data_IF_877566452327
#
_entry.id   IF_877566452327
#
_cell.length_a   1.000
_cell.length_b   1.000
_cell.length_c   1.000
_cell.angle_alpha   90.00
_cell.angle_beta   90.00
_cell.angle_gamma   90.00
#
_symmetry.space_group_name_H-M   'P 1'
#
loop_
_entity.id
_entity.type
_entity.pdbx_description
1 polymer ?
#
# COMPACT_ATOMS: atom_id res chain seq x y z
N UNK A 1 -44.58 100.75 75.62
CA UNK A 1 -43.79 99.68 74.76
C UNK A 1 -43.27 100.58 73.56
N UNK A 2 -44.09 101.37 72.73
CA UNK A 2 -43.52 101.63 71.44
C UNK A 2 -42.24 102.67 71.37
N UNK A 3 -42.32 103.45 72.80
CA UNK A 3 -40.74 104.30 73.52
C UNK A 3 -39.73 103.44 73.41
N UNK A 4 -39.40 102.19 73.49
CA UNK A 4 -38.82 101.62 74.33
C UNK A 4 -38.16 101.35 73.17
N UNK A 5 -38.74 100.03 72.27
CA UNK A 5 -38.32 99.46 70.97
C UNK A 5 -37.67 101.18 69.85
N UNK A 6 -38.24 102.31 69.88
CA UNK A 6 -37.54 103.20 69.35
C UNK A 6 -35.85 103.71 69.65
N UNK A 7 -35.82 103.57 71.07
CA UNK A 7 -34.71 103.80 71.83
C UNK A 7 -33.19 102.96 71.60
N UNK A 8 -33.76 101.81 71.75
CA UNK A 8 -33.34 100.16 70.98
C UNK A 8 -32.40 100.48 69.65
N UNK A 9 -33.62 100.48 68.81
CA UNK A 9 -32.84 101.31 67.25
C UNK A 9 -32.35 102.57 67.35
N UNK A 10 -32.40 103.28 68.23
CA UNK A 10 -31.51 104.35 68.15
C UNK A 10 -29.90 104.35 69.02
N UNK A 11 -29.91 103.30 69.56
CA UNK A 11 -28.90 102.97 71.10
C UNK A 11 -28.09 102.02 70.00
N UNK A 12 -28.31 101.77 68.57
CA UNK A 12 -28.01 100.30 67.82
C UNK A 12 -28.00 99.23 68.70
N UNK A 13 -28.46 99.06 69.28
CA UNK A 13 -28.95 97.40 70.64
C UNK A 13 -29.35 96.55 69.96
N UNK A 14 -30.76 96.88 69.13
CA UNK A 14 -31.05 95.94 68.06
C UNK A 14 -30.76 95.95 66.38
N UNK A 15 -29.44 95.32 66.25
CA UNK A 15 -28.66 95.17 65.14
C UNK A 15 -29.27 94.18 64.01
N UNK A 16 -30.16 94.49 63.78
CA UNK A 16 -31.06 92.98 62.65
C UNK A 16 -30.19 92.61 61.39
N UNK A 17 -28.79 93.69 61.14
CA UNK A 17 -27.96 93.15 60.08
C UNK A 17 -26.99 91.88 60.89
N UNK A 18 -26.86 92.18 62.18
CA UNK A 18 -26.09 91.33 62.82
C UNK A 18 -26.63 89.93 63.13
N UNK A 19 -28.04 89.97 63.32
CA UNK A 19 -28.81 88.82 63.94
C UNK A 19 -29.26 87.96 62.29
N UNK A 20 -29.26 88.98 61.15
CA UNK A 20 -29.45 88.17 59.73
C UNK A 20 -28.37 87.56 59.37
N UNK A 21 -26.97 88.45 59.82
CA UNK A 21 -25.61 87.83 59.01
C UNK A 21 -25.40 85.94 60.13
N UNK A 22 -25.42 86.11 61.31
CA UNK A 22 -25.37 84.99 62.25
C UNK A 22 -26.54 84.01 61.49
N UNK A 23 -27.80 84.41 61.49
CA UNK A 23 -28.66 83.40 60.92
C UNK A 23 -28.12 82.70 59.63
N UNK A 24 -27.51 83.50 58.38
CA UNK A 24 -26.59 83.09 57.43
C UNK A 24 -25.51 82.27 57.24
N UNK A 25 -24.80 82.76 58.78
CA UNK A 25 -23.71 81.53 59.04
C UNK A 25 -24.32 80.11 59.34
N UNK A 26 -24.89 80.24 60.55
CA UNK A 26 -25.20 79.14 61.29
C UNK A 26 -26.10 78.14 59.13
N UNK A 27 -26.87 78.68 58.51
CA UNK A 27 -27.29 77.75 57.58
C UNK A 27 -26.57 77.03 57.18
N UNK A 28 -24.80 77.88 56.47
CA UNK A 28 -23.96 77.66 55.91
C UNK A 28 -23.18 76.59 56.76
N UNK A 29 -23.08 76.80 58.04
CA UNK A 29 -22.36 75.48 58.80
C UNK A 29 -22.95 74.04 58.81
N UNK A 30 -24.63 74.53 58.70
CA UNK A 30 -25.41 73.18 58.49
C UNK A 30 -25.11 72.58 57.67
N UNK A 31 -25.33 73.58 56.28
CA UNK A 31 -24.98 73.18 54.78
C UNK A 31 -23.47 72.64 54.65
N UNK A 32 -22.26 72.94 55.07
CA UNK A 32 -20.83 72.44 55.09
C UNK A 32 -21.16 71.39 55.74
N UNK A 33 -21.33 71.12 57.09
CA UNK A 33 -21.96 69.56 57.68
C UNK A 33 -22.77 68.93 57.29
N UNK A 34 -23.73 68.59 56.82
CA UNK A 34 -24.51 67.97 55.90
C UNK A 34 -23.98 67.16 54.54
N UNK A 35 -23.03 68.11 53.78
CA UNK A 35 -22.18 68.28 52.81
C UNK A 35 -20.96 66.98 53.24
N UNK A 36 -20.12 67.10 54.81
CA UNK A 36 -19.40 66.73 55.16
C UNK A 36 -19.74 65.50 55.73
N UNK A 37 -20.87 65.00 55.96
CA UNK A 37 -21.26 63.87 56.51
C UNK A 37 -21.84 63.04 55.12
N UNK A 38 -22.02 63.94 53.61
CA UNK A 38 -21.97 62.69 52.59
C UNK A 38 -21.43 62.36 52.02
N UNK A 39 -19.77 63.11 52.17
CA UNK A 39 -18.42 63.00 51.54
C UNK A 39 -17.74 62.08 52.59
N UNK A 40 -17.67 62.12 54.04
CA UNK A 40 -17.63 61.38 54.34
C UNK A 40 -18.15 59.44 54.18
N UNK A 41 -19.93 59.26 53.73
CA UNK A 41 -20.48 58.02 53.36
C UNK A 41 -19.58 57.95 51.73
N UNK A 42 -19.51 58.67 51.18
CA UNK A 42 -19.37 58.23 49.85
C UNK A 42 -17.20 57.88 50.43
N UNK A 43 -16.86 58.52 51.15
CA UNK A 43 -15.55 57.75 51.17
C UNK A 43 -15.53 56.63 52.06
N UNK A 44 -16.23 56.30 52.73
CA UNK A 44 -16.54 54.75 53.05
C UNK A 44 -16.70 53.66 52.56
N UNK A 45 -17.41 54.11 51.56
CA UNK A 45 -18.31 53.09 50.38
C UNK A 45 -17.31 52.55 49.79
N UNK A 46 -16.24 54.32 49.20
CA UNK A 46 -15.74 53.67 48.10
C UNK A 46 -14.04 53.12 48.68
N UNK A 47 -13.64 53.27 50.32
CA UNK A 47 -12.46 52.54 50.84
C UNK A 47 -13.37 50.56 50.98
N UNK A 48 -14.56 50.38 50.49
CA UNK A 48 -15.26 49.41 50.86
C UNK A 48 -14.75 48.26 49.30
N UNK A 49 -15.08 49.33 48.34
CA UNK A 49 -14.94 48.83 46.49
C UNK A 49 -13.24 48.99 46.50
N UNK A 50 -12.34 49.42 46.83
CA UNK A 50 -10.83 49.67 46.31
C UNK A 50 -9.83 47.99 46.69
N UNK A 51 -10.53 47.13 48.15
CA UNK A 51 -9.78 45.58 47.50
C UNK A 51 -10.44 45.38 46.45
N UNK A 52 -11.68 45.36 46.37
CA UNK A 52 -12.43 44.72 45.29
C UNK A 52 -11.36 44.94 43.67
N UNK A 53 -11.88 46.18 43.45
CA UNK A 53 -10.89 46.37 42.11
C UNK A 53 -9.23 45.83 42.12
N UNK A 54 -8.64 45.99 43.15
CA UNK A 54 -7.05 45.29 43.20
C UNK A 54 -7.07 43.98 43.05
N UNK A 55 -8.17 43.46 43.59
CA UNK A 55 -8.51 42.06 43.30
C UNK A 55 -8.79 41.89 42.02
N UNK A 56 -9.78 42.12 41.17
CA UNK A 56 -10.02 42.18 39.94
C UNK A 56 -8.69 42.44 38.68
N UNK A 57 -8.02 43.85 39.68
CA UNK A 57 -6.36 44.34 38.73
C UNK A 57 -5.89 42.86 38.97
N UNK A 58 -5.31 42.28 39.91
CA UNK A 58 -4.43 41.13 40.22
C UNK A 58 -5.17 39.63 39.22
N UNK A 59 -6.39 39.75 39.20
CA UNK A 59 -6.77 38.32 38.50
C UNK A 59 -6.87 38.60 36.95
N UNK A 60 -6.84 40.34 36.14
CA UNK A 60 -6.44 40.31 34.82
C UNK A 60 -4.99 39.97 34.47
N UNK A 61 -3.95 40.39 35.68
CA UNK A 61 -2.40 40.27 35.86
C UNK A 61 -2.12 38.80 35.20
N UNK A 62 -2.93 37.89 36.05
CA UNK A 62 -2.81 36.79 36.34
C UNK A 62 -2.99 35.89 35.11
N UNK A 63 -4.60 36.09 34.46
CA UNK A 63 -5.39 36.03 33.31
C UNK A 63 -4.49 36.32 31.88
N UNK A 64 -3.96 37.54 32.01
CA UNK A 64 -3.03 37.81 31.14
C UNK A 64 -1.12 37.47 31.13
N UNK A 65 -1.03 37.21 32.12
CA UNK A 65 0.20 36.30 31.93
C UNK A 65 0.49 35.03 31.87
N UNK A 66 -1.29 34.40 31.85
CA UNK A 66 -1.44 33.12 31.19
C UNK A 66 -1.16 32.71 30.25
N UNK A 67 -1.88 33.64 29.66
CA UNK A 67 -2.23 34.07 27.87
C UNK A 67 -1.19 34.01 27.03
N UNK A 68 -0.37 34.90 27.72
CA UNK A 68 1.04 35.03 27.06
C UNK A 68 1.42 34.26 27.10
N UNK A 69 1.89 32.96 28.42
CA UNK A 69 3.01 32.07 28.64
C UNK A 69 2.02 30.83 27.49
N UNK A 70 0.87 30.96 27.64
CA UNK A 70 -0.02 29.64 26.51
C UNK A 70 0.24 29.88 25.10
N UNK A 71 0.49 31.44 24.72
CA UNK A 71 0.66 31.70 23.38
C UNK A 71 1.95 31.82 22.78
N UNK A 72 3.14 31.69 23.52
CA UNK A 72 4.72 31.19 23.85
C UNK A 72 4.72 29.54 23.79
N UNK A 73 3.63 29.16 24.10
CA UNK A 73 4.12 27.73 24.09
C UNK A 73 3.49 27.35 22.67
N UNK A 74 2.47 27.34 22.22
CA UNK A 74 1.39 27.57 20.89
C UNK A 74 3.04 27.68 19.69
N UNK A 75 3.50 28.72 19.89
CA UNK A 75 4.52 29.31 19.08
C UNK A 75 5.44 28.04 18.93
N UNK A 76 6.04 27.77 20.34
CA UNK A 76 7.35 26.88 20.28
C UNK A 76 6.89 25.31 19.84
N UNK A 77 5.81 25.31 20.10
CA UNK A 77 4.95 24.04 19.30
C UNK A 77 5.09 23.98 17.76
N UNK A 78 4.33 24.88 17.04
CA UNK A 78 4.19 25.27 15.88
C UNK A 78 5.31 25.30 14.96
N UNK A 79 7.37 25.75 15.62
CA UNK A 79 8.11 26.47 15.42
C UNK A 79 8.55 24.79 15.20
N UNK A 80 8.30 23.64 16.36
CA UNK A 80 9.01 22.40 16.82
C UNK A 80 8.49 21.97 15.12
N UNK A 81 7.13 21.41 14.95
CA UNK A 81 6.14 21.02 14.02
C UNK A 81 6.55 21.61 12.60
N UNK A 82 7.03 22.68 12.34
CA UNK A 82 7.23 23.23 11.23
C UNK A 82 8.65 22.33 10.59
N UNK A 83 10.09 22.86 12.08
CA UNK A 83 11.06 22.23 11.70
C UNK A 83 11.22 20.63 11.28
N UNK A 84 10.54 19.71 12.53
CA UNK A 84 9.96 18.41 12.14
C UNK A 84 9.36 18.17 10.56
N UNK A 85 8.35 18.91 10.01
CA UNK A 85 8.12 18.63 8.73
C UNK A 85 9.12 19.13 7.57
N UNK A 86 9.32 20.26 7.64
CA UNK A 86 11.12 20.47 6.92
C UNK A 86 11.86 19.36 6.69
N UNK A 87 12.47 18.84 7.77
CA UNK A 87 13.44 17.26 8.13
C UNK A 87 13.01 16.56 6.75
N UNK A 88 11.53 15.98 7.58
CA UNK A 88 10.85 15.04 6.48
C UNK A 88 10.39 15.03 5.23
N UNK A 89 10.06 16.38 4.67
CA UNK A 89 10.05 17.09 3.13
C UNK A 89 11.50 17.15 2.74
N UNK A 90 12.52 17.84 3.23
CA UNK A 90 13.66 17.37 2.38
C UNK A 90 14.55 15.95 2.68
N UNK A 91 13.81 15.16 3.47
CA UNK A 91 14.49 13.40 3.37
C UNK A 91 13.09 13.02 2.12
N UNK A 92 12.33 13.55 2.02
CA UNK A 92 11.46 13.01 0.52
C UNK A 92 12.28 13.82 -0.43
N UNK A 93 12.64 14.68 -0.91
CA UNK A 93 12.75 15.67 -1.87
C UNK A 93 13.98 14.49 -2.20
N UNK A 94 14.78 14.50 -1.18
CA UNK A 94 16.60 13.46 -1.74
C UNK A 94 16.01 12.39 -1.88
N UNK A 95 14.97 11.66 -1.34
CA UNK A 95 15.13 10.30 -2.29
C UNK A 95 14.23 10.04 -3.35
N UNK A 96 13.49 11.35 -3.87
CA UNK A 96 13.10 11.68 -5.10
C UNK A 96 14.64 12.00 -6.32
N UNK A 97 15.07 12.79 -5.64
CA UNK A 97 16.06 13.69 -6.73
C UNK A 97 17.18 12.37 -6.57
N UNK A 98 17.72 11.44 -5.83
CA UNK A 98 18.10 10.87 -5.89
C UNK A 98 17.49 8.97 -5.30
N UNK A 99 16.82 8.66 -6.45
CA UNK A 99 16.23 7.05 -6.39
C UNK A 99 17.43 6.60 -5.75
N UNK A 100 18.03 6.26 -4.55
CA UNK A 100 19.25 5.36 -3.91
C UNK A 100 18.67 3.92 -4.79
N UNK A 101 19.39 3.64 -5.36
CA UNK A 101 19.28 2.17 -5.88
C UNK A 101 19.79 1.10 -4.83
N UNK A 102 18.86 1.23 -2.98
CA UNK A 102 18.89 0.35 -2.63
C UNK A 102 18.02 -0.97 -2.98
N UNK A 103 19.22 -2.46 -2.81
CA UNK A 103 18.52 -3.47 -3.52
C UNK A 103 17.68 -3.80 -3.27
N UNK A 104 17.48 -3.32 -2.01
CA UNK A 104 15.97 -3.89 -0.95
C UNK A 104 14.74 -2.74 -0.65
N UNK A 105 14.69 -1.89 -1.61
CA UNK A 105 13.21 -1.25 -1.93
C UNK A 105 12.15 -2.77 -2.60
N UNK A 106 11.46 -2.88 -0.75
CA UNK A 106 10.14 -3.89 -0.72
C UNK A 106 9.52 -3.47 -2.16
N UNK A 107 9.86 -4.31 -3.26
CA UNK A 107 8.98 -4.13 -4.54
C UNK A 107 8.10 -5.03 -3.97
N UNK A 108 6.62 -4.56 -3.51
CA UNK A 108 5.72 -5.62 -3.65
C UNK A 108 5.40 -5.87 -5.29
N UNK A 109 5.66 -6.96 -5.26
CA UNK A 109 5.85 -8.52 -6.93
C UNK A 109 4.51 -8.72 -6.48
N UNK A 110 3.13 -7.77 -7.05
CA UNK A 110 1.84 -8.88 -6.70
C UNK A 110 1.41 -9.91 -8.16
N UNK A 111 2.16 -11.12 -7.78
CA UNK A 111 2.07 -11.70 -9.27
C UNK A 111 0.38 -11.71 -9.45
N UNK A 112 0.50 -11.41 -10.54
CA UNK A 112 -1.21 -12.06 -11.46
C UNK A 112 -1.99 -12.69 -10.72
N UNK A 113 -3.12 -11.81 -10.54
CA UNK A 113 -4.11 -12.59 -9.91
C UNK A 113 -4.32 -14.57 -10.50
N UNK A 114 -4.25 -15.32 -9.83
CA UNK A 114 -4.76 -16.97 -10.25
C UNK A 114 -6.25 -17.03 -10.71
N UNK A 115 -5.78 -17.27 -12.30
CA UNK A 115 -7.38 -17.61 -12.98
C UNK A 115 -6.95 -19.08 -13.21
N UNK A 116 -8.35 -19.16 -12.29
CA UNK A 116 -8.71 -20.64 -12.40
C UNK A 116 -9.18 -21.23 -13.69
N UNK A 117 -9.26 -20.54 -14.97
CA UNK A 117 -9.11 -21.11 -16.58
C UNK A 117 -8.41 -21.30 -16.75
N UNK A 118 -6.82 -21.35 -16.51
CA UNK A 118 -5.34 -21.39 -17.00
C UNK A 118 -5.50 -22.61 -16.23
N UNK A 119 -5.26 -23.83 -16.33
CA UNK A 119 -4.68 -24.82 -15.85
C UNK A 119 -4.01 -25.59 -17.42
N UNK A 120 -3.09 -26.41 -16.82
CA UNK A 120 -1.89 -27.53 -18.02
C UNK A 120 -1.81 -28.88 -17.78
N UNK A 121 -2.30 -29.60 -18.33
CA UNK A 121 -2.25 -31.08 -17.64
C UNK A 121 -1.25 -31.53 -18.93
N UNK A 122 -0.54 -30.93 -19.45
CA UNK A 122 0.08 -31.71 -20.60
C UNK A 122 -0.90 -32.11 -21.51
N UNK A 123 -2.03 -31.86 -21.73
CA UNK A 123 -2.79 -32.27 -22.88
C UNK A 123 -2.67 -31.61 -24.21
N UNK A 124 -2.48 -31.78 -25.58
CA UNK A 124 -2.42 -31.61 -26.43
C UNK A 124 -2.65 -30.33 -27.15
N UNK A 125 -4.75 -30.83 -26.97
CA UNK A 125 -5.48 -29.55 -26.72
C UNK A 125 -5.12 -28.37 -26.40
N UNK A 126 -4.36 -28.30 -24.73
CA UNK A 126 -4.19 -27.40 -23.76
C UNK A 126 -3.22 -26.40 -24.26
N UNK A 127 -2.06 -27.02 -25.10
CA UNK A 127 -0.91 -26.84 -24.77
C UNK A 127 -0.15 -25.63 -25.48
N UNK A 128 -1.04 -25.04 -26.96
CA UNK A 128 -1.18 -24.07 -27.55
C UNK A 128 -2.13 -22.82 -27.15
N UNK A 129 -3.06 -23.26 -26.79
CA UNK A 129 -4.06 -22.21 -25.90
C UNK A 129 -3.48 -21.57 -24.31
N UNK A 130 -2.42 -22.74 -23.93
CA UNK A 130 -1.77 -22.07 -22.60
C UNK A 130 -1.22 -21.70 -23.00
N UNK A 131 0.41 -21.85 -23.61
CA UNK A 131 1.30 -21.23 -23.96
C UNK A 131 0.81 -19.82 -24.50
N UNK A 132 -0.27 -19.01 -25.43
CA UNK A 132 -0.79 -17.84 -25.72
C UNK A 132 -1.46 -17.38 -24.77
N UNK A 133 -1.89 -17.99 -23.66
CA UNK A 133 -2.62 -17.05 -22.50
C UNK A 133 -1.72 -16.82 -21.34
N UNK A 134 -0.30 -17.77 -21.02
CA UNK A 134 0.74 -17.40 -20.36
C UNK A 134 1.11 -15.99 -20.74
N UNK A 135 1.81 -16.02 -22.22
CA UNK A 135 2.38 -15.15 -22.80
C UNK A 135 1.35 -13.75 -22.74
N UNK A 136 0.68 -13.71 -23.20
CA UNK A 136 -0.43 -12.89 -22.78
C UNK A 136 -0.35 -12.21 -21.39
N UNK A 137 -0.50 -13.18 -20.35
CA UNK A 137 -0.46 -12.61 -19.03
C UNK A 137 1.16 -12.27 -18.76
N UNK A 138 2.05 -12.73 -19.29
CA UNK A 138 3.82 -12.16 -18.59
C UNK A 138 3.82 -11.06 -19.75
N UNK A 139 3.31 -10.86 -21.09
CA UNK A 139 3.71 -9.26 -21.14
C UNK A 139 2.54 -8.23 -20.58
N UNK A 140 1.57 -8.18 -19.88
CA UNK A 140 1.01 -6.87 -19.14
C UNK A 140 1.44 -7.17 -18.25
N UNK A 141 2.45 -7.92 -17.51
CA UNK A 141 2.31 -8.16 -15.99
C UNK A 141 3.82 -8.36 -16.12
N UNK A 142 4.71 -7.58 -16.63
CA UNK A 142 6.23 -7.57 -17.00
C UNK A 142 6.87 -7.39 -15.77
N UNK A 143 6.18 -5.80 -15.13
CA UNK A 143 7.10 -5.18 -13.72
C UNK A 143 6.05 -6.08 -12.68
N UNK A 144 5.93 -7.15 -12.55
CA UNK A 144 5.18 -7.84 -11.42
C UNK A 144 5.76 -8.94 -10.75
N UNK A 145 6.80 -9.10 -11.81
CA UNK A 145 7.85 -10.38 -11.47
C UNK A 145 8.93 -9.69 -11.05
N UNK A 146 10.14 -10.41 -9.92
CA UNK A 146 11.30 -10.42 -9.14
C UNK A 146 12.45 -10.37 -10.28
N UNK A 147 12.49 -12.06 -11.01
CA UNK A 147 12.97 -12.22 -11.87
C UNK A 147 12.45 -13.42 -12.45
N UNK A 148 13.31 -14.00 -13.14
CA UNK A 148 12.95 -15.19 -14.56
C UNK A 148 12.33 -16.53 -14.21
N UNK A 149 13.41 -16.69 -12.69
CA UNK A 149 12.88 -17.98 -11.83
C UNK A 149 11.51 -17.69 -11.29
N UNK A 150 11.04 -16.40 -11.01
CA UNK A 150 9.74 -16.14 -10.01
C UNK A 150 8.79 -16.22 -11.45
N UNK A 151 9.03 -15.82 -12.65
CA UNK A 151 7.89 -16.21 -14.02
C UNK A 151 8.24 -17.87 -13.92
N UNK A 152 9.23 -18.22 -14.06
CA UNK A 152 9.17 -19.90 -14.03
C UNK A 152 7.96 -20.65 -13.19
N UNK A 153 8.58 -20.22 -12.11
CA UNK A 153 7.41 -20.46 -10.49
C UNK A 153 5.91 -20.48 -10.92
N UNK A 154 5.56 -19.34 -11.35
CA UNK A 154 4.35 -18.92 -11.89
C UNK A 154 3.71 -19.27 -12.96
N UNK A 155 4.58 -20.12 -13.52
CA UNK A 155 3.68 -20.80 -14.76
C UNK A 155 3.68 -21.80 -14.10
N UNK A 156 4.35 -22.60 -13.43
CA UNK A 156 4.95 -24.19 -13.00
C UNK A 156 3.38 -23.92 -11.78
N UNK A 157 3.06 -22.85 -11.37
CA UNK A 157 1.72 -22.99 -10.05
C UNK A 157 0.55 -23.81 -10.57
N UNK A 158 0.22 -22.89 -12.33
CA UNK A 158 -0.27 -23.38 -12.83
C UNK A 158 -0.66 -24.86 -13.70
N UNK A 159 0.52 -25.62 -13.14
CA UNK A 159 0.30 -27.33 -13.29
C UNK A 159 -0.59 -27.69 -13.32
N UNK A 160 -1.74 -28.07 -13.54
CA UNK A 160 -2.95 -28.85 -12.87
C UNK A 160 -4.06 -29.23 -14.12
N UNK A 161 -4.72 -30.48 -13.13
CA UNK A 161 -5.82 -30.74 -13.96
C UNK A 161 -6.81 -30.28 -13.66
N UNK A 162 -7.98 -30.46 -14.84
CA UNK A 162 -9.10 -29.35 -14.43
C UNK A 162 -10.03 -29.92 -13.11
N UNK A 163 -10.15 -30.97 -12.65
CA UNK A 163 -10.46 -31.26 -10.82
C UNK A 163 -9.45 -30.35 -9.81
N UNK A 164 -8.75 -30.05 -10.37
CA UNK A 164 -7.84 -29.27 -9.35
C UNK A 164 -6.87 -30.08 -8.26
N UNK A 165 -6.52 -31.52 -8.62
CA UNK A 165 -5.78 -32.20 -8.34
C UNK A 165 -4.51 -32.51 -8.96
N UNK A 166 -3.40 -32.32 -8.09
CA UNK A 166 -2.29 -32.73 -8.18
C UNK A 166 -1.85 -34.37 -8.05
N UNK A 167 -1.79 -35.06 -9.05
CA UNK A 167 -1.49 -36.76 -8.83
C UNK A 167 -0.70 -36.87 -10.26
N UNK A 168 -0.39 -38.61 -9.61
CA UNK A 168 1.06 -39.10 -10.30
C UNK A 168 1.04 -39.06 -11.74
N UNK A 169 -0.46 -38.89 -12.30
CA UNK A 169 -0.35 -39.54 -13.58
C UNK A 169 -0.51 -38.60 -14.46
N UNK A 170 0.14 -37.35 -14.44
CA UNK A 170 -0.02 -36.30 -14.90
C UNK A 170 1.29 -35.54 -16.03
N UNK A 171 1.01 -36.57 -17.08
CA UNK A 171 2.69 -36.55 -17.88
C UNK A 171 3.71 -34.67 -17.73
N UNK A 172 2.73 -33.76 -17.47
CA UNK A 172 3.79 -32.56 -16.98
C UNK A 172 3.93 -32.49 -15.95
N UNK A 173 3.57 -33.45 -14.88
CA UNK A 173 4.16 -33.87 -13.36
C UNK A 173 5.53 -34.16 -13.64
N UNK A 174 5.24 -35.28 -14.15
CA UNK A 174 6.59 -36.24 -14.84
C UNK A 174 7.89 -35.31 -15.65
N UNK A 175 7.67 -34.61 -16.57
CA UNK A 175 8.17 -33.44 -17.12
C UNK A 175 9.09 -32.60 -15.91
N UNK A 176 8.06 -32.05 -15.52
CA UNK A 176 8.91 -30.70 -14.42
C UNK A 176 9.42 -31.37 -13.51
N UNK A 177 9.14 -32.49 -12.92
CA UNK A 177 9.71 -33.15 -12.34
C UNK A 177 11.46 -34.05 -12.41
N UNK A 178 10.82 -34.44 -13.64
CA UNK A 178 12.32 -34.66 -14.31
C UNK A 178 13.48 -33.25 -14.72
N UNK A 179 12.76 -32.64 -14.75
CA UNK A 179 14.04 -31.08 -15.53
C UNK A 179 14.26 -30.93 -13.86
N UNK A 180 13.43 -31.20 -12.54
CA UNK A 180 14.59 -30.51 -11.37
C UNK A 180 14.96 -31.86 -11.13
N UNK A 181 15.18 -33.08 -11.08
CA UNK A 181 16.31 -33.75 -11.27
C UNK A 181 17.21 -33.42 -11.90
N UNK A 182 17.10 -32.92 -13.17
CA UNK A 182 18.21 -32.71 -14.14
C UNK A 182 19.04 -31.73 -13.62
N UNK A 183 18.51 -30.52 -13.34
CA UNK A 183 18.82 -29.22 -12.47
C UNK A 183 19.33 -29.26 -11.77
N UNK A 184 19.07 -30.68 -10.34
CA UNK A 184 19.85 -30.69 -9.39
C UNK A 184 21.33 -31.84 -9.18
N UNK A 185 20.82 -32.13 -10.22
CA UNK A 185 22.26 -32.88 -10.75
C UNK A 185 23.45 -32.26 -11.44
N UNK A 186 23.24 -31.09 -12.51
CA UNK A 186 23.88 -29.89 -13.00
C UNK A 186 24.35 -28.66 -11.85
N UNK A 187 23.97 -28.68 -10.48
CA UNK A 187 24.56 -28.34 -9.49
C UNK A 187 25.33 -29.29 -8.35
N UNK A 188 25.40 -30.36 -8.97
CA UNK A 188 26.15 -31.41 -7.56
C UNK A 188 25.20 -31.91 -6.57
N UNK A 189 23.92 -31.79 -6.74
CA UNK A 189 22.66 -31.66 -5.30
C UNK A 189 22.09 -33.74 -6.09
N UNK A 190 21.77 -33.99 -4.69
CA UNK A 190 21.13 -35.36 -5.09
C UNK A 190 19.70 -35.30 -6.05
N UNK A 191 19.60 -35.75 -7.08
CA UNK A 191 18.23 -35.99 -8.03
C UNK A 191 16.94 -35.88 -7.04
N UNK A 192 17.61 -37.33 -6.45
CA UNK A 192 15.74 -38.08 -5.30
C UNK A 192 15.78 -36.66 -4.51
N UNK A 193 16.26 -35.86 -4.08
CA UNK A 193 15.99 -34.83 -3.55
C UNK A 193 15.86 -33.46 -4.05
N UNK A 194 15.62 -33.71 -5.12
CA UNK A 194 15.08 -32.44 -6.52
C UNK A 194 14.65 -31.29 -5.49
N UNK A 195 14.26 -30.12 -5.59
CA UNK A 195 13.40 -29.33 -5.11
C UNK A 195 13.10 -27.76 -5.84
N UNK A 196 12.14 -27.03 -5.92
CA UNK A 196 12.21 -25.51 -6.93
C UNK A 196 13.47 -24.61 -5.93
N UNK A 197 13.80 -25.23 -4.52
CA UNK A 197 14.24 -23.99 -3.63
C UNK A 197 15.68 -23.70 -4.49
N UNK A 198 16.67 -24.54 -4.26
CA UNK A 198 17.91 -24.10 -5.24
C UNK A 198 17.68 -23.04 -6.52
N UNK A 199 18.80 -22.35 -6.85
CA UNK A 199 18.27 -21.46 -7.91
C UNK A 199 18.68 -22.49 -9.34
N UNK A 200 17.85 -22.17 -10.59
CA UNK A 200 17.75 -22.42 -11.64
C UNK A 200 19.33 -22.79 -12.80
N UNK A 201 19.70 -23.71 -12.77
CA UNK A 201 21.17 -23.78 -13.52
C UNK A 201 21.32 -24.00 -14.63
N UNK A 202 19.88 -25.14 -15.26
CA UNK A 202 19.68 -25.32 -16.95
C UNK A 202 19.19 -24.17 -17.61
N UNK A 203 19.97 -24.45 -18.39
CA UNK A 203 19.67 -23.27 -19.95
C UNK A 203 17.96 -23.29 -20.13
N UNK A 204 17.56 -23.96 -20.28
CA UNK A 204 16.12 -24.09 -20.40
C UNK A 204 15.28 -23.15 -18.97
N UNK A 205 15.72 -23.29 -17.95
CA UNK A 205 15.40 -22.55 -16.56
C UNK A 205 15.76 -21.08 -16.66
N UNK A 206 16.67 -20.68 -17.28
CA UNK A 206 17.46 -19.35 -17.26
C UNK A 206 16.15 -18.05 -17.60
N UNK A 207 15.22 -18.53 -18.89
CA UNK A 207 14.61 -17.61 -18.92
C UNK A 207 13.10 -18.09 -19.64
N UNK A 208 12.54 -17.59 -19.27
CA UNK A 208 11.06 -17.90 -19.38
C UNK A 208 10.49 -18.07 -21.28
N UNK A 209 11.20 -17.25 -21.92
CA UNK A 209 10.64 -17.67 -23.08
C UNK A 209 11.46 -19.24 -23.15
N UNK A 210 12.46 -19.35 -23.20
CA UNK A 210 12.82 -20.52 -23.58
C UNK A 210 12.39 -22.01 -22.65
N UNK A 211 12.05 -21.73 -21.69
CA UNK A 211 11.06 -22.24 -20.88
C UNK A 211 9.69 -23.05 -21.29
N UNK A 212 9.04 -21.80 -22.01
CA UNK A 212 8.39 -21.83 -22.34
C UNK A 212 8.21 -22.91 -24.03
N UNK A 213 8.96 -22.33 -24.84
CA UNK A 213 9.47 -22.90 -25.98
C UNK A 213 9.80 -24.58 -25.40
N UNK A 214 10.32 -24.92 -25.31
CA UNK A 214 10.75 -26.57 -24.33
C UNK A 214 9.63 -26.76 -24.23
N UNK A 215 8.47 -26.21 -23.28
CA UNK A 215 7.26 -27.03 -22.90
C UNK A 215 6.31 -26.71 -24.38
N UNK A 216 6.11 -26.07 -25.20
CA UNK A 216 5.50 -25.95 -26.50
C UNK A 216 5.98 -27.53 -27.05
N UNK A 217 7.05 -27.19 -27.81
CA UNK A 217 7.71 -28.69 -28.09
C UNK A 217 7.40 -29.46 -27.47
N UNK A 218 7.64 -30.17 -26.71
CA UNK A 218 7.53 -31.05 -25.58
C UNK A 218 6.36 -31.53 -25.60
N UNK A 219 5.19 -30.50 -25.66
CA UNK A 219 4.00 -30.91 -25.21
C UNK A 219 3.31 -30.72 -26.68
N UNK A 220 3.78 -30.14 -28.10
CA UNK A 220 3.49 -30.15 -29.40
C UNK A 220 3.73 -31.11 -30.94
N UNK A 221 5.15 -31.88 -30.34
CA UNK A 221 5.55 -32.54 -30.94
C UNK A 221 4.77 -33.92 -31.24
N UNK A 222 3.27 -34.00 -30.34
CA UNK A 222 2.89 -35.53 -30.82
C UNK A 222 1.37 -35.95 -31.63
N UNK A 223 1.11 -34.39 -31.87
CA UNK A 223 0.25 -34.72 -32.97
C UNK A 223 0.24 -35.34 -34.02
N UNK A 224 1.42 -34.58 -34.74
CA UNK A 224 1.76 -34.85 -36.19
C UNK A 224 2.91 -36.34 -35.90
N UNK A 225 3.45 -36.15 -35.42
CA UNK A 225 4.09 -37.59 -35.03
C UNK A 225 3.28 -38.94 -34.37
N UNK A 226 2.26 -39.13 -33.34
CA UNK A 226 1.59 -39.81 -33.20
C UNK A 226 0.41 -40.16 -34.08
N UNK A 227 -0.06 -39.10 -35.25
CA UNK A 227 -1.24 -39.40 -36.43
C UNK A 227 -0.06 -40.57 -37.33
N UNK A 228 1.19 -40.02 -37.35
CA UNK A 228 2.12 -40.29 -38.23
C UNK A 228 2.20 -41.90 -38.05
N UNK A 229 2.77 -42.44 -36.60
CA UNK A 229 3.14 -43.39 -35.90
C UNK A 229 1.61 -44.31 -35.91
N UNK A 230 0.65 -43.80 -35.64
CA UNK A 230 -0.66 -44.32 -35.46
C UNK A 230 -1.41 -44.84 -37.24
N UNK A 231 -0.90 -43.99 -38.57
CA UNK A 231 -1.19 -43.86 -39.82
C UNK A 231 -0.02 -45.04 -40.17
N UNK A 232 1.21 -45.11 -39.62
CA UNK A 232 2.22 -46.07 -39.73
C UNK A 232 1.60 -47.75 -39.48
N UNK A 233 1.38 -47.82 -38.56
CA UNK A 233 0.65 -48.83 -37.17
C UNK A 233 -0.57 -49.78 -38.12
N UNK A 234 -0.98 -48.67 -38.64
CA UNK A 234 -2.10 -49.22 -39.96
C UNK A 234 -2.42 -49.58 -40.99
N UNK A 235 -0.88 -49.46 -41.38
CA UNK A 235 -1.14 -49.98 -42.63
C UNK A 235 -0.59 -52.08 -42.75
N UNK A 236 -1.27 -52.15 -43.77
CA UNK A 236 -1.50 -53.38 -43.75
C UNK A 236 -1.16 -54.50 -44.97
N UNK A 237 -0.10 -55.05 -45.78
CA UNK A 237 -0.40 -55.37 -46.68
C UNK A 237 -1.77 -56.06 -47.66
N UNK A 238 -2.16 -56.66 -47.00
CA UNK A 238 -3.50 -57.73 -47.59
C UNK A 238 -3.53 -57.85 -48.76
N UNK A 239 -3.92 -57.19 -49.73
CA UNK A 239 -3.99 -58.04 -51.13
C UNK A 239 -3.00 -57.45 -51.73
N UNK A 240 -2.44 -56.21 -51.90
CA UNK A 240 -1.48 -55.31 -52.32
C UNK A 240 -0.38 -55.96 -52.70
N UNK A 241 0.02 -55.91 -53.58
CA UNK A 241 1.79 -56.40 -53.98
C UNK A 241 2.68 -55.64 -52.87
N UNK A 242 3.49 -56.59 -52.69
CA UNK A 242 4.94 -56.59 -51.78
C UNK A 242 5.41 -54.79 -52.44
N UNK A 243 5.78 -55.06 -53.45
CA UNK A 243 6.41 -53.46 -53.87
C UNK A 243 5.67 -52.29 -54.02
N UNK A 244 4.04 -52.42 -53.63
CA UNK A 244 3.25 -51.08 -53.44
C UNK A 244 2.98 -51.13 -52.07
N UNK A 245 2.96 -51.95 -51.35
CA UNK A 245 2.96 -51.67 -49.85
C UNK A 245 4.47 -51.26 -49.17
N UNK A 246 5.45 -51.43 -49.86
CA UNK A 246 6.91 -51.30 -49.73
C UNK A 246 7.28 -49.25 -50.28
N UNK A 247 6.23 -49.27 -51.14
CA UNK A 247 6.65 -47.93 -51.58
C UNK A 247 5.49 -46.83 -50.48
N UNK A 248 4.38 -47.47 -50.24
CA UNK A 248 3.39 -46.56 -49.14
C UNK A 248 3.65 -46.70 -47.72
N UNK A 249 4.56 -47.80 -47.16
CA UNK A 249 5.54 -47.77 -45.99
C UNK A 249 6.42 -47.04 -46.05
N UNK A 250 7.29 -46.79 -46.76
CA UNK A 250 8.55 -46.62 -46.63
C UNK A 250 8.16 -44.84 -46.99
N UNK A 251 7.28 -44.35 -47.91
CA UNK A 251 6.50 -42.85 -47.59
C UNK A 251 6.43 -42.57 -46.11
N UNK A 252 5.61 -43.28 -45.80
CA UNK A 252 4.93 -42.91 -44.03
C UNK A 252 6.16 -42.51 -43.33
N UNK A 253 6.66 -44.14 -43.51
CA UNK A 253 8.64 -44.29 -42.53
C UNK A 253 9.12 -42.77 -42.27
N UNK A 254 9.17 -42.43 -43.90
CA UNK A 254 10.04 -41.06 -43.43
C UNK A 254 9.59 -39.96 -42.61
N UNK A 255 8.38 -39.68 -42.81
CA UNK A 255 7.60 -38.82 -42.09
C UNK A 255 7.20 -38.63 -40.58
N UNK A 256 8.10 -40.12 -40.21
CA UNK A 256 8.32 -40.81 -38.54
C UNK A 256 9.35 -40.55 -37.73
N UNK A 257 9.64 -39.34 -37.02
CA UNK A 257 10.39 -39.10 -36.48
C UNK A 257 10.97 -39.61 -35.09
N UNK A 258 12.07 -40.68 -34.72
CA UNK A 258 12.41 -41.61 -33.44
C UNK A 258 12.39 -42.69 -33.01
N UNK A 259 11.94 -43.44 -34.41
CA UNK A 259 12.00 -44.93 -34.34
C UNK A 259 13.65 -45.48 -34.43
N UNK A 260 13.72 -46.16 -33.95
CA UNK A 260 14.69 -47.18 -33.74
C UNK A 260 14.47 -47.95 -35.16
N UNK A 261 15.50 -48.64 -35.11
CA UNK A 261 15.51 -49.79 -36.21
C UNK A 261 15.08 -51.00 -35.68
N UNK A 262 14.92 -51.59 -34.87
CA UNK A 262 13.94 -52.47 -33.93
C UNK A 262 12.61 -52.10 -34.16
N UNK A 263 12.19 -51.44 -33.96
CA UNK A 263 10.92 -50.91 -33.87
C UNK A 263 10.23 -50.43 -35.19
N UNK A 264 10.86 -50.09 -36.34
CA UNK A 264 10.55 -50.28 -37.52
C UNK A 264 10.65 -51.60 -38.13
N UNK A 265 11.57 -52.21 -37.88
CA UNK A 265 11.68 -54.06 -38.08
C UNK A 265 9.79 -54.36 -37.91
N UNK A 266 10.00 -54.04 -36.07
CA UNK A 266 8.49 -55.05 -36.13
C UNK A 266 7.73 -54.62 -36.37
N UNK A 267 7.03 -53.48 -36.50
CA UNK A 267 5.75 -52.51 -37.29
C UNK A 267 5.86 -53.20 -38.61
N UNK A 268 6.52 -53.14 -39.28
CA UNK A 268 7.00 -54.06 -40.76
C UNK A 268 6.43 -55.13 -40.57
N UNK A 269 6.67 -55.99 -39.81
CA UNK A 269 6.75 -57.43 -39.52
C UNK A 269 5.52 -57.53 -39.34
N UNK A 270 4.34 -56.59 -38.69
CA UNK A 270 2.92 -56.57 -38.13
C UNK A 270 2.38 -56.71 -39.40
N UNK A 271 2.95 -55.78 -40.07
CA UNK A 271 2.01 -54.87 -41.38
C UNK A 271 1.92 -56.10 -42.30
N UNK A 272 3.00 -56.75 -42.70
CA UNK A 272 3.04 -57.81 -43.78
C UNK A 272 2.78 -59.42 -43.21
N UNK A 273 2.78 -59.70 -41.79
CA UNK A 273 1.58 -60.90 -41.13
C UNK A 273 0.37 -60.93 -41.71
N UNK A 274 -0.10 -62.11 -42.11
CA UNK A 274 -1.64 -61.91 -43.01
C UNK A 274 -2.70 -62.13 -42.06
#
# INVERSE_FOLDING_TARGET
>A
DANVSRMMEALGIANPLTEQSVITLVDRVVALESKCRRDANIIREMKVLIPDLRGLEMELFSIRSGIQQDISQVRNNINTVNLSTGFRLDRVEELTRNPVLSPDSVRVYREPPYQDHIYFSGALAETRAFCFSVWGTLERNIDNFKDEKHKIMWVAGMFRRQDGKMGDDCALHGWWVGLMESNASQQGLDPKTASVMPNFVLPVLQLVEVFLAELESHFSVTVEIEEAHKVLRSLCQGNSSIEEFNNNFNSHLWSVVGLDDISKSEIYMKAIAP
#
